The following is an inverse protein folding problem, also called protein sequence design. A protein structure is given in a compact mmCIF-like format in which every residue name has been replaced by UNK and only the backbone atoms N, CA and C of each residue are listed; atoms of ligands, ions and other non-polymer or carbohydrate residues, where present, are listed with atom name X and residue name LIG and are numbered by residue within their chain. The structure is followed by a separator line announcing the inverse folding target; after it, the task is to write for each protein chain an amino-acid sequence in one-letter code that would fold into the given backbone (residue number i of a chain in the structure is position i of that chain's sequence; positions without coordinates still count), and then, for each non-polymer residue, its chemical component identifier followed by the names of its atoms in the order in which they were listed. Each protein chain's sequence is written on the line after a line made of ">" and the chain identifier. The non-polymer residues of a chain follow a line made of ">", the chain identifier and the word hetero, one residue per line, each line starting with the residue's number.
data_IF_999505097652
#
_entry.id   IF_999505097652
#
_cell.length_a   1.000
_cell.length_b   1.000
_cell.length_c   1.000
_cell.angle_alpha   90.00
_cell.angle_beta   90.00
_cell.angle_gamma   90.00
#
_symmetry.space_group_name_H-M   'P 1'
#
loop_
_entity.id
_entity.type
_entity.pdbx_description
1 polymer ?
#
# COMPACT_ATOMS: atom_id res chain seq x y z
N UNK A 1 14.59 22.34 -10.38
CA UNK A 1 15.31 21.58 -10.11
C UNK A 1 15.41 20.32 -11.26
N UNK A 2 16.31 20.27 -12.25
CA UNK A 2 15.86 19.66 -13.06
C UNK A 2 14.89 20.01 -14.04
N UNK A 3 14.17 19.73 -14.80
CA UNK A 3 13.33 20.16 -15.91
C UNK A 3 11.78 20.95 -15.32
N UNK A 4 11.89 21.00 -13.75
CA UNK A 4 10.69 21.27 -13.24
C UNK A 4 10.99 22.20 -12.37
N UNK A 5 9.90 22.49 -11.39
CA UNK A 5 9.74 23.51 -10.46
C UNK A 5 9.59 22.51 -9.12
N UNK A 6 10.26 22.92 -8.08
CA UNK A 6 10.08 22.44 -6.81
C UNK A 6 10.13 23.87 -5.70
N UNK A 7 8.93 23.74 -4.89
CA UNK A 7 8.26 24.24 -3.65
C UNK A 7 8.42 23.57 -2.22
N UNK A 8 9.02 23.95 -1.79
CA UNK A 8 9.38 23.70 -0.02
C UNK A 8 8.55 24.61 1.00
N UNK A 9 7.15 23.56 1.50
CA UNK A 9 6.50 24.24 2.36
C UNK A 9 7.02 24.14 3.74
N UNK A 10 7.63 22.74 4.39
CA UNK A 10 7.81 22.95 5.32
C UNK A 10 7.27 22.06 6.06
N UNK A 11 7.64 21.83 6.95
CA UNK A 11 7.01 20.87 8.35
C UNK A 11 6.70 21.43 9.63
N UNK A 12 7.24 22.27 10.13
CA UNK A 12 7.50 22.93 11.22
C UNK A 12 6.32 23.31 11.61
N UNK A 13 6.60 24.58 10.75
CA UNK A 13 5.13 25.35 11.10
C UNK A 13 3.24 24.95 11.02
N UNK A 14 3.22 24.30 10.04
CA UNK A 14 2.21 23.45 10.57
C UNK A 14 1.70 22.34 11.31
N UNK A 15 3.06 21.97 11.95
CA UNK A 15 2.86 21.20 13.33
C UNK A 15 3.00 21.97 14.52
N UNK A 16 3.58 23.00 14.27
CA UNK A 16 2.80 23.59 15.04
C UNK A 16 2.08 24.69 15.29
N UNK A 17 1.47 25.18 14.20
CA UNK A 17 -0.72 25.30 14.14
C UNK A 17 -1.20 24.38 14.27
N UNK A 18 -0.73 23.09 14.14
CA UNK A 18 -1.40 22.09 14.57
C UNK A 18 -1.79 21.80 15.78
N UNK A 19 -0.89 21.79 16.59
CA UNK A 19 -0.47 21.86 18.33
C UNK A 19 -1.20 23.28 18.93
N UNK A 20 -1.11 24.19 18.24
CA UNK A 20 -1.61 25.18 18.76
C UNK A 20 -2.84 25.09 19.23
N UNK A 21 -3.75 24.32 17.81
CA UNK A 21 -4.92 24.73 17.82
C UNK A 21 -5.57 23.12 18.57
N UNK A 22 -4.83 22.22 18.84
CA UNK A 22 -4.93 21.40 20.18
C UNK A 22 -4.78 21.81 21.50
N UNK A 23 -4.28 22.80 21.82
CA UNK A 23 -3.98 23.39 23.18
C UNK A 23 -5.05 24.59 23.78
N UNK A 24 -5.53 25.00 22.38
CA UNK A 24 -6.58 26.19 22.73
C UNK A 24 -7.66 25.23 22.46
N UNK A 25 -7.84 24.30 22.75
CA UNK A 25 -9.15 23.24 22.74
C UNK A 25 -8.69 22.73 23.99
N UNK A 26 -7.51 22.79 24.88
CA UNK A 26 -7.52 22.15 25.90
C UNK A 26 -7.21 20.89 25.81
N UNK A 27 -6.48 20.24 24.71
CA UNK A 27 -6.04 18.88 24.84
C UNK A 27 -4.79 18.78 24.66
N UNK A 28 -4.04 17.85 25.52
CA UNK A 28 -2.38 17.90 25.68
C UNK A 28 -2.45 16.66 24.42
N UNK A 29 -1.43 17.07 24.13
CA UNK A 29 -0.27 15.98 22.92
C UNK A 29 0.68 16.75 23.65
N UNK A 30 1.34 15.50 23.70
CA UNK A 30 3.32 15.39 24.62
C UNK A 30 4.08 14.97 23.24
N UNK A 31 3.50 13.85 21.73
CA UNK A 31 4.11 13.30 20.68
C UNK A 31 2.68 13.34 19.62
N UNK A 32 3.67 13.80 18.63
CA UNK A 32 3.06 13.82 17.40
C UNK A 32 3.00 12.54 16.28
N UNK A 33 2.58 11.81 15.91
CA UNK A 33 2.53 10.50 14.86
C UNK A 33 2.24 10.93 13.34
N UNK A 34 3.80 11.25 12.63
CA UNK A 34 3.91 11.56 11.33
C UNK A 34 3.62 10.09 10.25
N UNK A 35 2.66 9.94 9.28
CA UNK A 35 2.77 9.41 8.04
C UNK A 35 3.32 10.23 6.93
N UNK A 36 3.87 9.88 5.90
CA UNK A 36 4.60 10.29 5.01
C UNK A 36 4.09 9.54 3.34
N UNK A 37 3.09 10.18 2.60
CA UNK A 37 3.53 9.97 1.11
C UNK A 37 3.96 10.74 0.09
N UNK A 38 4.29 10.06 -0.89
CA UNK A 38 5.39 10.38 -1.88
C UNK A 38 4.33 9.60 -2.92
N UNK A 39 4.09 10.20 -4.34
CA UNK A 39 3.49 9.91 -5.53
C UNK A 39 3.43 10.73 -6.63
N UNK A 40 3.20 10.00 -7.82
CA UNK A 40 3.28 11.15 -9.17
C UNK A 40 1.89 11.08 -9.51
N UNK A 41 1.64 12.50 -9.47
CA UNK A 41 0.41 12.66 -9.88
C UNK A 41 0.38 13.05 -11.21
N UNK A 42 -0.38 12.89 -12.49
CA UNK A 42 -0.22 13.27 -13.92
C UNK A 42 -1.47 14.33 -13.23
N UNK A 43 -0.78 15.63 -13.94
CA UNK A 43 -2.01 16.81 -13.98
C UNK A 43 -2.66 17.07 -14.53
N UNK A 44 -2.73 16.83 -16.07
CA UNK A 44 -3.61 16.65 -17.41
C UNK A 44 -3.16 15.41 -18.56
N UNK A 45 -4.42 14.41 -18.37
CA UNK A 45 -3.85 13.48 -19.38
C UNK A 45 -3.40 13.54 -20.94
N UNK A 46 -3.27 15.29 -21.12
CA UNK A 46 -2.34 15.65 -22.39
C UNK A 46 -1.08 15.85 -22.89
N UNK A 47 -0.76 16.54 -21.07
CA UNK A 47 0.39 16.37 -20.84
C UNK A 47 1.21 15.28 -20.40
N UNK A 48 2.43 15.66 -20.56
CA UNK A 48 3.81 14.69 -19.71
C UNK A 48 3.91 15.18 -18.27
N UNK A 49 3.44 16.50 -17.54
CA UNK A 49 3.52 17.00 -16.27
C UNK A 49 3.09 16.12 -15.36
N UNK A 50 3.66 16.13 -14.39
CA UNK A 50 3.36 15.52 -13.40
C UNK A 50 3.67 16.87 -11.78
N UNK A 51 2.56 15.96 -10.84
CA UNK A 51 3.09 16.51 -9.56
C UNK A 51 3.72 15.28 -8.87
N UNK A 52 4.89 15.93 -8.10
CA UNK A 52 5.01 14.78 -6.79
C UNK A 52 5.08 15.53 -5.85
N UNK A 53 4.27 15.39 -5.07
CA UNK A 53 4.10 15.80 -3.71
C UNK A 53 4.97 14.94 -2.80
N UNK A 54 5.49 15.64 -1.26
CA UNK A 54 5.76 14.92 -0.08
C UNK A 54 4.78 15.67 0.48
N UNK A 55 3.54 14.88 0.74
CA UNK A 55 2.51 14.70 1.85
C UNK A 55 3.14 14.35 3.26
N UNK A 56 2.52 14.95 4.53
CA UNK A 56 2.52 14.43 5.86
C UNK A 56 0.96 14.52 6.40
N UNK A 57 0.60 13.04 6.65
CA UNK A 57 -0.58 12.99 7.77
C UNK A 57 -0.08 13.17 8.70
N UNK A 58 -0.53 13.94 9.96
CA UNK A 58 -0.67 13.44 11.34
C UNK A 58 -1.64 12.39 12.16
N UNK A 59 -1.15 11.99 12.80
CA UNK A 59 -1.91 10.97 12.88
C UNK A 59 -1.76 10.82 14.81
N UNK A 60 -2.69 11.50 15.22
CA UNK A 60 -3.21 11.63 16.46
C UNK A 60 -4.62 10.87 16.85
N UNK A 61 -4.62 9.62 17.64
CA UNK A 61 -6.09 8.93 17.61
C UNK A 61 -7.22 9.72 18.14
N UNK A 62 -6.98 10.66 18.55
CA UNK A 62 -8.40 11.60 19.19
C UNK A 62 -8.58 12.65 18.22
N UNK A 63 -8.25 12.95 17.17
CA UNK A 63 -8.80 13.82 16.64
C UNK A 63 -9.00 13.24 14.79
N UNK A 64 -9.58 14.36 14.00
CA UNK A 64 -9.45 14.42 12.53
C UNK A 64 -8.40 14.20 12.00
N UNK A 65 -8.03 13.90 11.27
CA UNK A 65 -6.79 13.30 9.95
C UNK A 65 -6.22 14.48 9.34
N UNK A 66 -5.19 14.84 9.54
CA UNK A 66 -4.91 16.39 9.13
C UNK A 66 -3.56 15.82 8.13
N UNK A 67 -4.05 15.63 6.84
CA UNK A 67 -2.99 15.87 5.41
C UNK A 67 -2.81 17.18 5.03
N UNK A 68 -1.03 17.32 4.88
CA UNK A 68 -1.10 18.42 4.34
C UNK A 68 0.50 18.63 3.49
N UNK A 69 0.51 19.19 2.53
CA UNK A 69 1.82 19.16 1.22
C UNK A 69 3.07 19.97 2.31
N UNK A 70 4.31 18.96 2.48
CA UNK A 70 5.40 19.63 2.57
C UNK A 70 6.57 19.87 1.86
N UNK A 71 6.54 19.61 0.58
CA UNK A 71 6.77 19.84 -0.47
C UNK A 71 6.11 19.38 -1.87
N UNK A 72 6.34 20.05 -3.31
CA UNK A 72 5.88 19.79 -4.28
C UNK A 72 6.97 20.34 -5.38
N UNK A 73 6.82 19.08 -6.17
CA UNK A 73 8.00 19.07 -7.40
C UNK A 73 6.51 19.17 -8.37
N UNK A 74 6.90 19.97 -9.31
CA UNK A 74 6.19 20.07 -10.98
C UNK A 74 7.44 19.80 -12.20
N UNK A 75 7.14 19.21 -12.81
CA UNK A 75 7.83 18.60 -13.82
C UNK A 75 7.13 17.49 -15.21
N UNK A 76 8.29 17.05 -15.83
CA UNK A 76 7.59 16.66 -17.01
C UNK A 76 8.40 15.11 -17.07
N UNK A 77 9.15 15.20 -16.09
CA UNK A 77 9.84 14.08 -15.41
C UNK A 77 9.69 13.71 -14.07
N UNK A 78 10.40 12.41 -13.43
CA UNK A 78 10.86 12.65 -11.86
C UNK A 78 11.58 13.86 -11.66
N UNK A 79 11.74 14.06 -10.44
CA UNK A 79 12.34 14.99 -9.86
C UNK A 79 13.55 14.19 -9.64
N UNK A 80 14.59 14.82 -9.55
CA UNK A 80 16.40 14.33 -8.97
C UNK A 80 16.21 14.10 -7.54
N UNK A 81 16.56 12.78 -6.99
CA UNK A 81 16.14 12.31 -6.16
C UNK A 81 16.84 12.87 -4.90
N UNK A 82 18.26 13.29 -4.86
CA UNK A 82 19.00 13.90 -3.98
C UNK A 82 18.01 15.89 -3.93
N UNK A 83 18.44 16.44 -4.51
CA UNK A 83 17.70 17.56 -4.85
C UNK A 83 16.26 18.08 -3.90
N UNK A 84 15.72 17.13 -4.64
CA UNK A 84 13.82 16.21 -4.09
C UNK A 84 13.76 16.34 -2.61
N UNK A 85 14.69 15.57 -2.00
CA UNK A 85 14.62 14.97 -0.60
C UNK A 85 15.35 15.98 0.71
N UNK A 86 16.58 16.51 -0.24
CA UNK A 86 17.32 17.31 0.78
C UNK A 86 16.80 18.22 1.99
N UNK A 87 16.17 19.54 1.91
CA UNK A 87 15.46 19.95 2.96
C UNK A 87 14.38 19.09 3.25
N UNK A 88 13.48 18.03 3.11
CA UNK A 88 12.80 17.38 3.70
C UNK A 88 13.90 16.52 5.11
N UNK A 89 14.59 16.08 4.32
CA UNK A 89 15.36 15.16 5.16
C UNK A 89 16.41 15.89 6.22
N UNK A 90 16.89 17.23 5.68
CA UNK A 90 17.39 18.05 6.74
C UNK A 90 16.05 18.76 8.01
N UNK A 91 14.85 18.55 7.73
CA UNK A 91 14.19 19.22 8.58
C UNK A 91 13.65 18.01 9.34
N UNK A 92 13.31 17.25 8.78
CA UNK A 92 12.80 16.19 9.72
C UNK A 92 13.88 15.63 10.63
N UNK A 93 14.93 15.19 10.03
CA UNK A 93 16.18 14.67 10.73
C UNK A 93 16.47 16.13 12.44
N UNK A 94 16.20 17.23 11.95
CA UNK A 94 16.25 18.10 12.89
C UNK A 94 15.17 17.80 14.21
N UNK A 95 13.84 17.74 14.19
CA UNK A 95 12.94 17.65 14.05
C UNK A 95 12.52 16.41 14.89
N UNK A 96 13.11 14.85 14.39
CA UNK A 96 13.61 13.74 14.95
C UNK A 96 14.10 13.66 16.20
N UNK A 97 15.07 14.17 16.37
CA UNK A 97 16.19 14.50 17.21
C UNK A 97 15.79 15.41 18.40
N UNK A 98 15.62 16.82 17.94
CA UNK A 98 15.60 17.65 19.11
C UNK A 98 14.03 17.97 19.10
N UNK A 99 12.87 17.32 18.73
CA UNK A 99 11.25 17.99 18.33
C UNK A 99 10.95 19.35 18.38
N UNK A 100 10.21 19.90 18.63
CA UNK A 100 9.62 21.68 19.18
C UNK A 100 9.43 22.07 20.30
N UNK A 101 9.24 23.13 20.65
CA UNK A 101 8.22 24.17 21.85
C UNK A 101 7.65 24.86 21.32
N UNK A 102 6.39 24.92 22.16
CA UNK A 102 5.21 25.40 21.79
C UNK A 102 4.45 26.18 23.06
N UNK A 103 4.23 27.35 23.64
CA UNK A 103 3.45 27.84 24.30
C UNK A 103 4.38 27.20 25.94
N UNK A 104 5.42 27.02 25.88
CA UNK A 104 6.43 26.03 27.22
C UNK A 104 6.28 24.81 26.77
N UNK A 105 5.95 24.19 26.24
CA UNK A 105 5.14 23.27 26.25
C UNK A 105 6.31 22.18 24.98
N UNK A 106 7.24 21.53 25.28
CA UNK A 106 8.00 20.13 24.70
C UNK A 106 7.03 19.14 23.61
N UNK A 107 7.12 19.20 22.58
CA UNK A 107 6.72 18.12 21.64
C UNK A 107 7.77 17.28 21.04
N UNK A 108 7.72 15.72 21.17
CA UNK A 108 8.32 15.23 20.71
C UNK A 108 7.50 14.71 18.98
N UNK A 109 8.28 14.44 18.20
CA UNK A 109 7.56 13.71 16.95
C UNK A 109 8.34 12.23 16.35
N UNK A 110 7.35 11.59 15.88
CA UNK A 110 7.88 10.67 15.41
C UNK A 110 7.36 10.31 14.01
N UNK A 111 8.29 9.38 13.22
CA UNK A 111 8.06 8.71 12.03
C UNK A 111 7.24 7.32 12.16
N UNK A 112 5.58 7.20 12.06
CA UNK A 112 5.35 5.89 11.68
C UNK A 112 5.53 5.33 10.70
N UNK A 113 5.34 6.23 9.53
CA UNK A 113 5.13 5.08 8.14
C UNK A 113 5.37 6.31 6.85
N UNK A 114 6.23 5.20 6.01
CA UNK A 114 6.33 6.12 4.26
C UNK A 114 4.86 5.27 3.83
N UNK A 115 3.90 5.79 3.35
CA UNK A 115 2.87 5.35 2.85
C UNK A 115 3.68 5.38 1.28
N UNK A 116 3.93 4.31 0.51
CA UNK A 116 4.31 4.24 -0.87
C UNK A 116 4.39 3.68 -1.24
N UNK A 117 3.34 3.71 -2.91
CA UNK A 117 3.34 2.65 -3.80
C UNK A 117 4.87 2.31 -4.36
N UNK A 118 4.68 0.95 -4.74
CA UNK A 118 6.45 0.55 -5.23
C UNK A 118 7.01 1.55 -5.86
N UNK A 119 6.62 1.74 -7.22
CA UNK A 119 7.34 3.11 -7.86
C UNK A 119 7.81 3.96 -7.33
N UNK A 120 6.89 4.49 -6.45
CA UNK A 120 8.05 5.76 -5.72
C UNK A 120 8.58 5.46 -4.58
N UNK A 121 8.39 4.27 -3.53
CA UNK A 121 8.78 4.14 -2.74
C UNK A 121 10.26 3.17 -3.29
N UNK A 122 10.26 3.02 -4.44
CA UNK A 122 11.83 2.42 -5.20
C UNK A 122 12.37 3.57 -5.50
N UNK A 123 11.94 4.18 -5.60
CA UNK A 123 12.67 5.93 -6.24
C UNK A 123 13.02 6.48 -4.82
N UNK A 124 12.21 6.73 -4.15
CA UNK A 124 12.43 7.64 -2.47
C UNK A 124 13.76 6.38 -1.77
N UNK A 125 13.91 5.28 -2.47
CA UNK A 125 14.71 4.59 -1.48
C UNK A 125 15.92 3.99 -2.30
N UNK A 126 16.03 4.96 -3.27
CA UNK A 126 16.99 4.68 -4.21
C UNK A 126 17.26 3.07 -5.05
N UNK A 127 16.35 2.27 -4.96
CA UNK A 127 16.47 0.98 -5.33
C UNK A 127 15.76 0.22 -6.32
N UNK A 128 16.15 -0.72 -6.72
CA UNK A 128 15.59 -1.63 -8.11
C UNK A 128 14.51 -2.02 -7.64
N UNK A 129 13.15 -2.15 -8.75
CA UNK A 129 12.09 -2.08 -8.99
C UNK A 129 11.32 -3.63 -9.04
N UNK A 130 10.27 -3.39 -8.95
CA UNK A 130 9.41 -4.98 -8.62
C UNK A 130 10.33 -5.74 -9.90
N UNK A 131 10.14 -5.05 -11.08
CA UNK A 131 10.93 -5.91 -12.55
C UNK A 131 12.45 -6.42 -12.53
N UNK A 132 12.82 -6.23 -11.50
CA UNK A 132 14.33 -6.75 -11.34
C UNK A 132 14.69 -7.69 -10.66
N UNK A 133 15.42 -8.94 -10.68
CA UNK A 133 15.67 -9.98 -10.50
C UNK A 133 16.16 -10.00 -8.98
N UNK A 134 16.64 -9.01 -8.51
CA UNK A 134 16.25 -8.34 -6.87
C UNK A 134 15.43 -7.73 -6.38
N UNK A 135 14.46 -7.58 -7.15
CA UNK A 135 13.56 -6.36 -6.78
C UNK A 135 12.04 -6.40 -5.19
N UNK A 136 12.47 -7.61 -4.91
CA UNK A 136 11.51 -7.92 -3.29
C UNK A 136 11.88 -6.79 -2.47
N UNK A 137 10.76 -5.69 -2.15
CA UNK A 137 11.35 -4.76 -0.88
C UNK A 137 11.34 -5.05 0.44
N UNK A 138 10.88 -6.56 0.48
CA UNK A 138 10.62 -7.08 1.75
C UNK A 138 11.54 -8.59 1.98
N UNK A 139 12.06 -9.27 0.74
CA UNK A 139 12.99 -10.23 1.32
C UNK A 139 14.08 -9.97 0.48
N UNK A 140 14.98 -11.49 0.86
CA UNK A 140 16.40 -11.62 -0.68
C UNK A 140 15.99 -12.68 -1.71
N UNK A 141 14.71 -12.72 -1.59
CA UNK A 141 14.49 -13.93 -3.01
C UNK A 141 14.85 -13.24 -4.12
N UNK A 142 15.38 -14.04 -4.84
CA UNK A 142 15.73 -14.29 -6.07
C UNK A 142 14.91 -14.17 -7.13
N UNK A 143 14.22 -13.30 -7.66
CA UNK A 143 12.87 -13.52 -9.60
C UNK A 143 13.81 -14.34 -10.52
N UNK A 144 12.84 -14.66 -11.20
CA UNK A 144 12.77 -15.15 -12.43
C UNK A 144 11.93 -14.76 -13.47
N UNK A 145 12.35 -15.17 -14.91
CA UNK A 145 11.39 -14.40 -15.87
C UNK A 145 10.78 -15.40 -16.12
N UNK A 146 9.39 -15.60 -16.25
CA UNK A 146 8.75 -16.47 -16.67
C UNK A 146 7.61 -15.88 -17.30
N UNK A 147 7.49 -16.60 -18.74
CA UNK A 147 6.27 -15.97 -19.74
C UNK A 147 6.63 -14.67 -19.92
N UNK A 148 7.72 -14.02 -19.82
CA UNK A 148 8.02 -12.25 -19.97
C UNK A 148 7.63 -11.59 -19.04
N UNK A 149 7.69 -12.20 -17.36
CA UNK A 149 7.09 -11.37 -16.56
C UNK A 149 8.16 -12.19 -15.22
N UNK A 150 8.76 -11.16 -14.20
CA UNK A 150 9.40 -10.60 -13.30
C UNK A 150 8.44 -11.88 -12.19
N UNK A 151 8.77 -13.01 -11.70
CA UNK A 151 8.50 -13.67 -10.62
C UNK A 151 9.29 -14.18 -9.96
N UNK A 152 8.57 -14.50 -8.40
CA UNK A 152 9.58 -14.79 -7.21
C UNK A 152 8.86 -15.47 -6.64
N UNK A 153 9.59 -17.39 -6.90
CA UNK A 153 9.33 -18.38 -6.39
C UNK A 153 9.64 -18.83 -5.06
N UNK A 154 10.39 -17.80 -4.73
CA UNK A 154 11.20 -18.52 -3.25
C UNK A 154 10.44 -18.57 -2.12
N UNK A 155 9.40 -19.03 -1.24
CA UNK A 155 8.52 -18.86 -0.62
C UNK A 155 9.27 -18.38 1.12
N UNK A 156 10.27 -18.83 1.28
CA UNK A 156 10.98 -19.10 2.21
C UNK A 156 12.48 -18.32 2.62
N UNK A 157 12.08 -17.57 1.80
CA UNK A 157 13.26 -16.66 1.72
C UNK A 157 13.79 -15.50 2.82
N UNK A 158 15.01 -15.05 3.26
CA UNK A 158 15.19 -14.57 4.57
C UNK A 158 14.39 -12.86 4.55
N UNK A 159 14.30 -12.36 5.29
CA UNK A 159 13.25 -11.47 5.09
C UNK A 159 14.84 -9.90 5.24
N UNK A 160 13.99 -9.03 4.48
CA UNK A 160 15.16 -7.67 4.54
C UNK A 160 15.15 -7.27 6.16
N UNK A 161 16.00 -6.45 6.93
CA UNK A 161 16.23 -5.97 8.33
C UNK A 161 16.39 -4.31 7.54
N UNK A 162 16.13 -3.62 8.80
CA UNK A 162 16.77 -2.06 8.79
C UNK A 162 18.07 -2.22 8.53
N UNK A 163 18.99 -3.00 9.05
CA UNK A 163 20.25 -3.24 9.82
C UNK A 163 21.36 -3.77 8.07
N UNK A 164 20.49 -4.79 7.35
CA UNK A 164 20.72 -5.14 6.06
C UNK A 164 20.42 -4.15 5.13
N UNK A 165 19.93 -3.29 5.35
CA UNK A 165 19.43 -2.09 4.14
C UNK A 165 20.45 -1.11 4.19
N UNK A 166 20.93 -0.57 5.67
CA UNK A 166 22.03 0.42 5.91
C UNK A 166 23.19 0.20 5.96
N UNK A 167 23.59 -1.45 5.87
CA UNK A 167 24.73 -1.87 5.33
C UNK A 167 24.85 -2.17 4.12
N UNK A 168 24.01 -2.02 3.02
CA UNK A 168 23.73 -2.55 1.75
C UNK A 168 24.25 -3.78 1.86
N UNK A 169 23.73 -4.70 2.58
CA UNK A 169 24.57 -6.21 2.48
C UNK A 169 23.83 -6.86 1.10
N UNK A 170 23.31 -6.26 -0.10
CA UNK A 170 22.31 -6.93 -0.81
C UNK A 170 22.70 -5.83 -2.14
N UNK A 171 23.86 -5.59 -2.43
CA UNK A 171 24.47 -4.49 -3.48
C UNK A 171 23.01 -5.21 -4.77
N UNK A 172 23.21 -5.78 -5.34
CA UNK A 172 22.14 -6.13 -6.56
C UNK A 172 20.74 -5.50 -6.62
N UNK A 173 20.06 -5.35 -5.01
CA UNK A 173 19.28 -4.50 -4.26
C UNK A 173 18.98 -2.88 -5.22
N UNK A 174 20.15 -2.31 -4.72
CA UNK A 174 20.58 -0.88 -4.22
C UNK A 174 21.24 -0.76 -5.65
N UNK A 175 20.72 0.99 -5.80
CA UNK A 175 21.14 1.67 -7.20
C UNK A 175 22.00 2.54 -6.71
N UNK A 176 21.85 2.89 -5.61
CA UNK A 176 22.88 4.26 -4.54
C UNK A 176 22.26 4.40 -3.57
N UNK A 177 22.96 5.52 -3.10
CA UNK A 177 22.62 6.13 -1.59
C UNK A 177 20.95 6.85 -1.87
N UNK A 178 20.49 6.78 -0.32
CA UNK A 178 19.54 8.03 -0.36
C UNK A 178 19.42 8.77 0.82
N UNK A 179 19.04 10.34 0.80
CA UNK A 179 18.89 10.91 1.35
C UNK A 179 18.19 10.91 3.00
N UNK A 180 16.90 9.76 2.81
CA UNK A 180 16.42 8.98 3.93
C UNK A 180 17.20 8.41 4.94
N UNK A 181 18.43 7.83 4.41
CA UNK A 181 19.18 6.97 5.22
C UNK A 181 19.28 7.95 6.36
N UNK A 182 19.62 9.03 5.88
CA UNK A 182 20.32 10.14 7.27
C UNK A 182 18.69 10.52 8.78
N UNK A 183 17.73 9.75 8.01
CA UNK A 183 16.84 9.73 8.83
C UNK A 183 16.87 8.99 10.68
N UNK A 184 17.51 7.70 10.17
CA UNK A 184 17.44 6.70 10.65
C UNK A 184 16.40 6.55 11.52
N UNK A 185 14.92 5.88 10.86
CA UNK A 185 13.82 5.71 11.30
C UNK A 185 13.48 3.84 10.62
N UNK A 186 14.46 3.47 9.53
CA UNK A 186 14.65 2.14 9.63
C UNK A 186 13.79 2.15 8.24
N UNK A 187 14.75 2.09 7.19
CA UNK A 187 13.91 1.86 5.49
C UNK A 187 13.38 0.65 5.12
N UNK A 188 13.07 -0.22 5.91
CA UNK A 188 12.47 -1.45 5.50
C UNK A 188 11.53 -1.40 7.04
N UNK A 189 11.21 -1.26 7.52
CA UNK A 189 10.00 -1.41 8.63
C UNK A 189 9.23 -0.26 8.80
N UNK A 190 9.72 0.99 8.25
CA UNK A 190 9.03 2.19 8.34
C UNK A 190 8.11 2.30 6.94
N UNK A 191 8.21 1.46 5.47
CA UNK A 191 7.52 1.12 4.49
C UNK A 191 6.78 0.13 4.49
N UNK A 192 5.34 0.18 4.88
CA UNK A 192 4.57 -0.82 4.89
C UNK A 192 3.78 -1.12 3.46
N UNK A 193 3.72 -2.43 3.44
CA UNK A 193 2.91 -2.70 2.17
C UNK A 193 1.96 -1.93 1.68
N UNK A 194 1.74 -1.23 0.67
CA UNK A 194 0.78 -0.64 0.32
C UNK A 194 -1.08 -2.21 -0.03
N UNK A 195 -1.87 -1.77 0.73
CA UNK A 195 -3.00 -2.71 0.63
C UNK A 195 -3.28 -2.58 -0.34
N UNK A 196 -4.36 -1.38 -1.15
CA UNK A 196 -4.81 -1.06 -2.59
C UNK A 196 -4.30 -1.38 -3.45
N UNK A 197 -2.80 -1.33 -3.83
CA UNK A 197 -2.02 -1.78 -4.91
C UNK A 197 -2.06 -3.15 -4.73
N UNK A 198 -1.35 -3.81 -3.65
CA UNK A 198 -1.14 -5.22 -3.73
C UNK A 198 -2.59 -6.39 -3.44
N UNK A 199 -3.32 -5.93 -2.68
CA UNK A 199 -4.83 -6.70 -2.57
C UNK A 199 -6.28 -6.30 -3.48
N UNK A 200 -6.35 -5.11 -3.66
CA UNK A 200 -7.27 -5.00 -4.20
C UNK A 200 -6.75 -4.75 -5.75
N UNK A 201 -6.28 -4.13 -6.08
CA UNK A 201 -6.01 -3.85 -7.75
C UNK A 201 -5.05 -4.92 -7.98
N UNK A 202 -4.06 -5.88 -7.28
CA UNK A 202 -3.22 -6.96 -7.29
C UNK A 202 -3.86 -7.81 -7.38
N UNK A 203 -4.29 -8.71 -6.02
CA UNK A 203 -5.08 -10.17 -6.46
C UNK A 203 -6.57 -10.17 -6.55
N UNK A 204 -7.56 -9.08 -6.07
CA UNK A 204 -8.36 -9.56 -6.33
C UNK A 204 -8.67 -8.76 -7.29
N UNK A 205 -8.53 -7.82 -8.42
CA UNK A 205 -9.11 -7.78 -9.62
C UNK A 205 -8.36 -8.74 -10.33
N UNK A 206 -7.01 -9.37 -10.09
CA UNK A 206 -6.53 -10.50 -11.26
C UNK A 206 -7.06 -11.28 -11.10
N UNK A 207 -7.99 -12.31 -9.89
CA UNK A 207 -8.72 -12.93 -9.89
C UNK A 207 -10.30 -12.71 -10.60
N UNK A 208 -10.63 -11.55 -10.61
CA UNK A 208 -11.97 -11.28 -11.63
C UNK A 208 -11.73 -11.48 -12.81
N UNK A 209 -10.84 -10.87 -13.22
CA UNK A 209 -10.51 -11.20 -14.44
C UNK A 209 -10.35 -12.19 -14.83
N UNK A 210 -9.36 -13.17 -14.40
CA UNK A 210 -9.21 -15.24 -14.37
C UNK A 210 -10.88 -15.47 -14.45
N UNK A 211 -11.76 -14.99 -13.48
CA UNK A 211 -12.99 -15.43 -13.52
C UNK A 211 -13.73 -15.37 -14.78
N UNK A 212 -13.86 -14.17 -14.86
CA UNK A 212 -14.60 -13.61 -16.16
C UNK A 212 -13.84 -14.06 -17.58
N UNK A 213 -12.62 -13.69 -17.90
CA UNK A 213 -11.64 -13.81 -19.68
C UNK A 213 -10.74 -14.72 -19.53
N UNK A 214 -10.83 -15.39 -17.92
CA UNK A 214 -9.61 -16.57 -18.30
C UNK A 214 -9.66 -17.94 -19.07
N UNK A 215 -8.81 -18.40 -18.86
CA UNK A 215 -9.45 -19.99 -19.75
C UNK A 215 -10.83 -20.74 -18.99
N UNK A 216 -11.09 -21.69 -20.05
CA UNK A 216 -12.67 -22.49 -19.42
C UNK A 216 -12.58 -23.22 -18.14
N UNK A 217 -11.12 -23.64 -17.57
CA UNK A 217 -10.95 -24.30 -16.43
C UNK A 217 -11.58 -23.05 -15.40
N UNK A 218 -11.40 -22.13 -15.54
CA UNK A 218 -11.56 -21.19 -14.20
C UNK A 218 -12.60 -19.96 -14.28
N UNK A 219 -13.01 -19.75 -15.90
CA UNK A 219 -13.85 -19.37 -16.16
C UNK A 219 -15.12 -19.43 -15.78
N UNK A 220 -16.04 -18.57 -14.86
CA UNK A 220 -17.52 -18.97 -14.74
C UNK A 220 -18.16 -19.09 -15.90
N UNK A 221 -19.17 -20.07 -16.17
CA UNK A 221 -20.23 -19.80 -17.05
C UNK A 221 -21.12 -19.02 -17.40
N UNK A 222 -21.29 -18.57 -18.75
CA UNK A 222 -22.44 -17.69 -19.39
C UNK A 222 -23.27 -17.49 -18.29
N UNK A 223 -24.30 -18.40 -17.88
CA UNK A 223 -25.46 -18.29 -17.21
C UNK A 223 -25.10 -17.57 -15.58
N UNK A 224 -23.93 -18.45 -15.21
CA UNK A 224 -23.33 -17.83 -13.50
C UNK A 224 -23.13 -16.20 -14.11
N UNK A 225 -22.26 -16.17 -14.73
CA UNK A 225 -21.86 -14.65 -15.06
C UNK A 225 -23.11 -13.95 -15.23
N UNK A 226 -24.32 -14.27 -15.91
CA UNK A 226 -25.36 -13.27 -15.88
C UNK A 226 -26.37 -13.50 -14.38
N UNK A 227 -26.21 -14.20 -13.81
CA UNK A 227 -26.66 -14.37 -12.16
C UNK A 227 -25.68 -13.68 -11.35
N UNK A 228 -24.91 -13.78 -11.55
CA UNK A 228 -23.83 -12.80 -10.75
C UNK A 228 -24.15 -11.31 -11.11
N UNK A 229 -24.68 -10.83 -12.08
CA UNK A 229 -24.44 -9.47 -12.59
C UNK A 229 -25.74 -8.86 -12.05
N UNK A 230 -26.85 -10.00 -12.52
CA UNK A 230 -27.89 -9.72 -11.74
C UNK A 230 -28.37 -9.68 -10.27
N UNK A 231 -27.50 -10.47 -9.39
CA UNK A 231 -27.46 -10.19 -8.08
C UNK A 231 -26.75 -9.06 -7.76
N UNK A 232 -25.40 -8.84 -8.48
CA UNK A 232 -24.61 -7.48 -8.37
C UNK A 232 -25.83 -6.16 -8.21
N UNK A 233 -26.52 -6.21 -9.53
CA UNK A 233 -27.57 -5.06 -9.90
C UNK A 233 -28.88 -5.25 -8.33
N UNK A 234 -29.26 -6.34 -8.18
CA UNK A 234 -30.26 -6.23 -6.78
C UNK A 234 -29.24 -5.63 -5.39
N UNK A 235 -28.31 -6.23 -5.46
CA UNK A 235 -27.84 -5.68 -4.05
C UNK A 235 -27.37 -3.91 -4.44
N UNK A 236 -27.49 -2.83 -5.84
CA UNK A 236 -27.37 -1.88 -5.71
C UNK A 236 -28.77 -1.10 -4.64
N UNK A 237 -29.96 -1.55 -4.79
CA UNK A 237 -30.86 -1.19 -4.54
C UNK A 237 -31.12 -1.17 -3.02
N UNK A 238 -30.44 -2.05 -2.05
CA UNK A 238 -30.54 -2.35 -0.36
C UNK A 238 -29.19 -1.63 -0.13
N UNK A 239 -28.28 -0.72 -1.28
CA UNK A 239 -26.75 -0.48 -0.50
C UNK A 239 -26.44 0.02 0.53
N UNK A 240 -25.76 -0.37 1.50
CA UNK A 240 -25.36 0.74 2.81
C UNK A 240 -25.21 1.60 2.43
N UNK A 241 -25.20 3.43 3.09
CA UNK A 241 -24.88 4.27 2.81
C UNK A 241 -23.53 4.59 3.25
N UNK A 242 -22.70 4.08 4.34
CA UNK A 242 -21.85 4.00 4.72
C UNK A 242 -20.53 3.52 3.21
N UNK A 243 -21.18 3.12 2.79
CA UNK A 243 -20.37 2.54 1.24
C UNK A 243 -20.46 3.66 0.03
N UNK A 244 -18.95 4.28 0.22
CA UNK A 244 -19.25 5.24 -0.89
C UNK A 244 -19.57 4.98 -2.53
N UNK A 245 -19.45 4.19 -2.62
CA UNK A 245 -19.27 3.30 -3.96
C UNK A 245 -20.76 2.11 -4.28
N UNK A 246 -21.71 2.36 -4.89
CA UNK A 246 -22.44 0.93 -5.20
C UNK A 246 -21.56 0.01 -6.10
N UNK A 247 -21.94 -1.26 -5.71
CA UNK A 247 -21.82 -2.49 -6.20
C UNK A 247 -21.97 -2.12 -7.94
N UNK A 248 -20.92 -2.47 -8.79
CA UNK A 248 -21.09 -2.77 -10.57
C UNK A 248 -21.06 -3.95 -11.28
N UNK A 249 -22.06 -4.24 -11.70
CA UNK A 249 -21.30 -5.47 -12.38
C UNK A 249 -19.85 -5.67 -13.24
N UNK A 250 -20.13 -7.14 -13.63
CA UNK A 250 -18.22 -7.38 -13.99
C UNK A 250 -18.09 -6.83 -15.61
N UNK A 251 -19.31 -6.02 -15.89
CA UNK A 251 -18.87 -5.71 -17.53
C UNK A 251 -18.39 -4.51 -17.25
N UNK A 252 -18.22 -3.89 -16.10
CA UNK A 252 -17.45 -2.58 -16.09
C UNK A 252 -16.38 -2.82 -15.35
N UNK A 253 -15.91 -3.95 -14.82
CA UNK A 253 -14.65 -4.79 -14.30
C UNK A 253 -13.23 -3.85 -14.61
N UNK A 254 -13.12 -3.45 -15.52
CA UNK A 254 -12.15 -2.12 -16.28
C UNK A 254 -11.43 -1.02 -15.43
N UNK A 255 -13.14 -0.51 -15.09
CA UNK A 255 -13.40 0.46 -14.12
C UNK A 255 -13.72 0.82 -12.92
N UNK A 256 -13.46 -0.58 -12.27
CA UNK A 256 -13.87 -0.49 -10.95
C UNK A 256 -12.73 -0.13 -10.26
N UNK A 257 -12.66 0.56 -9.01
CA UNK A 257 -11.81 1.35 -8.60
C UNK A 257 -11.15 0.17 -7.00
N UNK A 258 -9.95 0.20 -6.62
CA UNK A 258 -9.75 -0.08 -5.29
C UNK A 258 -11.00 -0.43 -4.22
N UNK A 259 -11.76 0.84 -4.23
CA UNK A 259 -12.83 0.59 -2.99
C UNK A 259 -13.87 -0.69 -3.34
N UNK A 260 -13.97 -0.87 -4.49
CA UNK A 260 -14.58 -1.64 -4.79
C UNK A 260 -14.71 -2.82 -5.24
N UNK A 261 -13.38 -3.21 -5.44
CA UNK A 261 -12.93 -4.53 -5.66
C UNK A 261 -12.87 -4.94 -3.71
N UNK A 262 -12.45 -3.89 -3.12
CA UNK A 262 -12.39 -4.00 -1.74
C UNK A 262 -13.46 -4.66 -0.76
N UNK A 263 -14.54 -3.99 -1.41
CA UNK A 263 -16.22 -4.50 -1.35
C UNK A 263 -16.62 -5.23 -1.56
N UNK A 264 -16.01 -5.69 -3.07
CA UNK A 264 -16.30 -7.49 -3.36
C UNK A 264 -15.63 -8.34 -2.86
N UNK A 265 -13.84 -8.13 -2.27
CA UNK A 265 -13.18 -8.84 -1.45
C UNK A 265 -13.87 -9.37 -0.23
N UNK A 266 -14.40 -8.32 0.19
CA UNK A 266 -14.58 -8.61 1.49
C UNK A 266 -16.07 -8.66 2.29
N UNK A 267 -16.86 -8.33 1.31
CA UNK A 267 -18.34 -8.60 1.60
C UNK A 267 -19.59 -9.23 0.56
N UNK A 268 -19.08 -8.76 -0.73
CA UNK A 268 -20.13 -9.27 -1.75
C UNK A 268 -19.17 -10.56 -2.00
N UNK A 269 -18.27 -10.84 -2.29
CA UNK A 269 -17.93 -12.34 -2.83
C UNK A 269 -18.16 -13.12 -2.13
N UNK A 270 -18.29 -13.60 -1.14
CA UNK A 270 -18.45 -14.48 0.04
C UNK A 270 -19.62 -15.18 -0.10
N UNK A 271 -20.79 -14.40 -0.92
CA UNK A 271 -21.99 -14.34 -0.57
C UNK A 271 -22.47 -14.85 -1.94
N UNK A 272 -21.50 -13.80 -2.93
CA UNK A 272 -22.35 -14.09 -4.26
C UNK A 272 -21.39 -15.11 -5.36
N UNK A 273 -20.16 -15.31 -4.81
CA UNK A 273 -19.18 -16.47 -5.05
C UNK A 273 -19.75 -18.03 -5.16
N UNK A 274 -20.82 -17.89 -4.01
CA UNK A 274 -20.77 -19.50 -3.36
C UNK A 274 -21.60 -20.64 -4.61
N UNK A 275 -22.23 -20.33 -5.06
CA UNK A 275 -23.09 -20.88 -6.26
C UNK A 275 -22.70 -20.47 -7.35
N UNK A 276 -21.90 -19.38 -7.61
CA UNK A 276 -21.10 -19.25 -9.18
C UNK A 276 -19.54 -20.00 -9.41
N UNK A 277 -18.88 -20.09 -8.49
CA UNK A 277 -17.97 -20.52 -8.52
C UNK A 277 -17.55 -22.08 -8.07
N UNK A 278 -16.97 -23.06 -8.98
CA UNK A 278 -16.68 -24.60 -8.46
C UNK A 278 -16.48 -24.29 -7.05
N UNK A 279 -16.47 -25.59 -6.41
CA UNK A 279 -16.01 -25.68 -4.84
C UNK A 279 -14.70 -25.25 -4.39
N UNK A 280 -14.02 -25.59 -4.98
CA UNK A 280 -12.10 -25.76 -4.92
C UNK A 280 -11.96 -24.30 -5.81
N UNK A 281 -12.80 -23.19 -5.89
CA UNK A 281 -11.81 -22.10 -6.44
C UNK A 281 -12.62 -20.77 -5.36
N UNK A 282 -13.91 -21.58 -4.83
CA UNK A 282 -14.42 -20.72 -4.14
C UNK A 282 -13.64 -20.93 -2.62
N UNK A 283 -13.69 -21.88 -2.48
CA UNK A 283 -13.25 -22.40 -0.69
C UNK A 283 -11.47 -21.42 -1.00
N UNK A 284 -10.72 -21.58 -2.35
CA UNK A 284 -9.43 -20.97 -2.45
C UNK A 284 -9.47 -19.12 -2.48
N UNK A 285 -10.49 -18.85 -3.19
CA UNK A 285 -11.42 -16.95 -2.62
C UNK A 285 -11.41 -16.86 -0.84
N UNK A 286 -12.12 -18.05 -0.49
CA UNK A 286 -12.32 -17.63 0.85
C UNK A 286 -10.83 -17.49 1.58
N UNK A 287 -10.10 -18.05 1.75
CA UNK A 287 -8.71 -18.33 2.05
C UNK A 287 -8.15 -17.09 2.30
N UNK A 288 -8.32 -16.40 1.30
CA UNK A 288 -7.67 -14.42 1.00
C UNK A 288 -8.62 -13.65 1.93
N UNK A 289 -10.17 -13.97 1.81
CA UNK A 289 -10.82 -12.84 2.25
C UNK A 289 -11.10 -13.23 3.86
N UNK A 290 -11.36 -14.24 4.14
CA UNK A 290 -10.47 -14.75 5.79
C UNK A 290 -9.30 -13.80 6.27
N UNK A 291 -8.08 -14.07 5.52
CA UNK A 291 -7.15 -13.59 5.54
C UNK A 291 -7.09 -12.02 6.14
N UNK A 292 -7.38 -11.80 4.81
CA UNK A 292 -7.64 -10.25 4.87
C UNK A 292 -8.41 -9.12 6.53
N UNK A 293 -10.05 -10.27 5.75
CA UNK A 293 -10.84 -9.81 6.95
C UNK A 293 -10.06 -9.48 8.15
N UNK A 294 -9.75 -10.62 8.57
CA UNK A 294 -8.37 -10.80 9.95
C UNK A 294 -7.91 -9.55 10.02
N UNK A 295 -6.61 -9.60 9.03
CA UNK A 295 -5.94 -8.39 9.19
C UNK A 295 -6.13 -6.98 9.05
N UNK A 296 -7.25 -6.62 8.55
CA UNK A 296 -7.72 -5.20 8.23
C UNK A 296 -8.63 -5.02 10.06
N UNK A 297 -9.00 -5.80 10.51
CA UNK A 297 -10.03 -5.59 12.04
C UNK A 297 -8.69 -5.77 12.77
N UNK A 298 -8.67 -4.35 13.58
CA UNK A 298 -7.65 -4.02 14.81
C UNK A 298 -7.77 -5.05 16.23
N UNK A 299 -9.06 -5.76 16.35
CA UNK A 299 -9.08 -6.43 17.26
C UNK A 299 -8.58 -8.20 16.80
N UNK A 300 -9.22 -8.02 15.24
CA UNK A 300 -8.82 -9.94 15.05
C UNK A 300 -7.43 -10.31 14.97
N UNK A 301 -6.72 -8.62 14.30
CA UNK A 301 -5.49 -8.94 13.73
C UNK A 301 -4.38 -9.26 14.91
N UNK A 302 -4.69 -8.39 16.09
CA UNK A 302 -4.26 -8.61 17.62
C UNK A 302 -3.98 -10.03 17.85
N UNK A 303 -5.44 -10.60 17.51
CA UNK A 303 -5.04 -11.98 18.42
C UNK A 303 -5.10 -13.33 17.41
N UNK A 304 -5.44 -13.23 16.17
CA UNK A 304 -5.45 -13.64 14.83
C UNK A 304 -4.21 -13.35 13.60
N UNK A 305 -3.45 -12.79 13.92
CA UNK A 305 -2.31 -12.69 12.64
C UNK A 305 -1.76 -14.04 12.42
N UNK A 306 -1.01 -14.80 13.34
CA UNK A 306 -0.41 -15.74 12.68
C UNK A 306 -2.02 -16.94 12.26
N UNK A 307 -2.90 -16.91 12.17
CA UNK A 307 -4.06 -17.77 11.44
C UNK A 307 -4.21 -17.28 10.06
N UNK A 308 -4.23 -15.85 10.15
CA UNK A 308 -4.32 -15.20 8.81
C UNK A 308 -2.60 -15.47 7.88
N UNK A 309 -1.59 -15.45 8.79
CA UNK A 309 -0.73 -15.80 7.57
C UNK A 309 -0.29 -17.53 7.19
N UNK A 310 -1.26 -17.80 8.00
CA UNK A 310 -1.12 -19.62 7.41
C UNK A 310 -2.45 -19.54 6.27
N UNK A 311 -3.22 -18.80 6.14
CA UNK A 311 -4.22 -19.12 5.72
C UNK A 311 -3.81 -18.15 4.00
N UNK A 312 -2.72 -17.38 4.35
CA UNK A 312 -1.78 -16.57 3.48
C UNK A 312 -0.97 -17.71 2.03
N UNK A 313 -0.32 -18.62 3.22
CA UNK A 313 0.35 -19.52 2.97
C UNK A 313 0.04 -20.34 1.92
N UNK A 314 -1.35 -20.60 2.59
CA UNK A 314 -2.16 -21.66 2.21
C UNK A 314 -2.76 -21.63 0.45
N UNK A 315 -3.21 -20.19 0.68
CA UNK A 315 -4.11 -19.31 -0.63
C UNK A 315 -2.97 -19.40 -2.07
N UNK A 316 -1.14 -19.29 -1.51
CA UNK A 316 -0.43 -19.17 -2.38
C UNK A 316 0.37 -20.66 -2.89
N UNK A 317 0.06 -21.08 -1.57
CA UNK A 317 0.09 -23.28 -2.45
C UNK A 317 -0.77 -23.45 -3.26
N UNK A 318 -1.86 -22.79 -3.16
CA UNK A 318 -3.05 -23.58 -3.60
C UNK A 318 -3.23 -22.92 -5.20
N UNK A 319 -2.62 -21.45 -5.31
CA UNK A 319 -2.59 -20.65 -6.69
C UNK A 319 -2.26 -21.78 -7.51
N UNK A 320 -1.06 -22.72 -7.53
CA UNK A 320 -0.64 -23.46 -8.71
C UNK A 320 -2.11 -23.90 -9.41
N UNK A 321 -3.47 -24.32 -8.34
CA UNK A 321 -4.58 -24.37 -8.92
C UNK A 321 -4.58 -23.39 -10.37
N UNK A 322 -4.72 -22.64 -10.39
CA UNK A 322 -5.10 -21.36 -11.48
C UNK A 322 -3.76 -20.80 -12.42
N UNK A 323 -2.00 -21.03 -11.70
CA UNK A 323 -1.40 -19.84 -12.37
C UNK A 323 -0.54 -20.71 -12.60
N UNK A 324 -0.24 -21.87 -13.67
CA UNK A 324 0.91 -22.25 -14.89
C UNK A 324 1.40 -20.50 -15.43
N UNK A 325 0.59 -19.71 -15.66
CA UNK A 325 0.78 -18.76 -16.97
C UNK A 325 -0.16 -17.10 -16.83
N UNK A 326 -0.50 -16.89 -15.57
CA UNK A 326 -0.88 -15.55 -15.46
C UNK A 326 -0.22 -14.93 -14.20
N UNK A 327 0.37 -15.21 -12.97
CA UNK A 327 0.46 -13.81 -12.55
C UNK A 327 1.95 -13.85 -11.32
N UNK A 328 2.76 -12.86 -11.29
CA UNK A 328 2.94 -12.42 -10.28
C UNK A 328 2.64 -11.69 -8.76
N UNK A 329 2.32 -12.75 -8.19
CA UNK A 329 1.61 -11.98 -6.58
C UNK A 329 2.83 -12.32 -5.57
N UNK A 330 2.95 -11.18 -5.30
CA UNK A 330 4.14 -10.79 -4.09
C UNK A 330 3.20 -11.35 -2.35
N UNK A 331 4.04 -12.42 -2.04
CA UNK A 331 3.54 -12.89 -0.87
C UNK A 331 4.77 -13.22 -0.22
N UNK A 332 5.85 -12.54 0.08
CA UNK A 332 7.09 -12.96 0.35
C UNK A 332 6.50 -12.38 2.16
N UNK A 333 6.45 -12.96 2.88
CA UNK A 333 5.88 -12.55 4.28
C UNK A 333 5.56 -11.18 4.46
N UNK A 334 3.98 -11.34 4.27
CA UNK A 334 3.36 -9.99 4.54
C UNK A 334 2.95 -9.68 5.42
N UNK A 335 3.07 -10.61 6.61
CA UNK A 335 2.23 -11.18 7.66
C UNK A 335 3.50 -10.44 8.86
N UNK A 336 4.22 -10.01 9.16
CA UNK A 336 4.95 -9.14 9.99
C UNK A 336 4.77 -7.55 10.29
N UNK A 337 4.72 -7.31 9.27
CA UNK A 337 4.22 -5.65 8.98
C UNK A 337 3.33 -5.27 8.53
N UNK A 338 1.89 -6.02 8.54
CA UNK A 338 0.35 -5.65 8.60
C UNK A 338 -0.06 -4.52 9.90
N UNK A 339 1.50 -4.50 10.73
CA UNK A 339 0.88 -3.98 12.48
C UNK A 339 0.33 -2.65 11.41
N UNK A 340 0.79 -1.91 10.55
CA UNK A 340 0.98 -0.76 10.10
C UNK A 340 -0.27 -0.12 9.20
N UNK A 341 -1.29 -1.76 8.62
CA UNK A 341 -2.24 -0.86 7.84
C UNK A 341 -3.24 -0.99 9.06
N UNK A 342 -3.75 -2.33 9.95
CA UNK A 342 -4.50 -1.47 11.25
C UNK A 342 -4.07 -0.52 11.93
N UNK A 343 -2.50 0.03 11.63
CA UNK A 343 -2.38 1.72 12.55
C UNK A 343 -2.99 2.93 11.58
N UNK A 344 -2.55 2.92 9.93
CA UNK A 344 -2.95 3.12 9.05
C UNK A 344 -4.11 3.57 8.45
N UNK A 345 -5.13 2.60 8.90
CA UNK A 345 -6.55 3.40 8.83
C UNK A 345 -7.56 3.26 10.13
#
# INVERSE_FOLDING_TARGET
>A
MGSGEFYYFGLIDTLQKYTKKLLELEITVDNIDCDFNVDGLPIQKSTRKSFWPILCRINNNNFKEYVFPVAIFCGTSKPPLHNYLTEFVKELSNILRVGFVIDGKYINVTVRSFCCDMPARCFIKNVKGHNAYYGCDKCIAKGEMINKRMTYLELSAPLRTDGHFDKKLNEQYHKGDTPLSELKVGLITSFPVDYMHCICLGVMRKLLFLWRDGSRIYRISGDNRVALDNNLNLMQNCWPLEFNRKPRTLIDLERWKATELRQFLLYLGPVLLMNVLPKRFYCHFLLLNFAIAILLNINLNKHYNQYANELLKQFELVKWLHFIRYSCVRWHKFVSFLLLIAYCL
#
